data_IF_632734937287
#
_entry.id   IF_632734937287
#
_cell.length_a   1.000
_cell.length_b   1.000
_cell.length_c   1.000
_cell.angle_alpha   90.00
_cell.angle_beta   90.00
_cell.angle_gamma   90.00
#
_symmetry.space_group_name_H-M   'P 1'
#
loop_
_entity.id
_entity.type
_entity.pdbx_description
1 polymer ?
#
# COMPACT_ATOMS: atom_id res chain seq x y z
N UNK A 1 -1.43 20.00 -12.63
CA UNK A 1 -2.00 21.12 -11.25
C UNK A 1 -0.60 20.89 -10.37
N UNK A 2 -0.26 22.11 -9.60
CA UNK A 2 0.81 22.36 -8.98
C UNK A 2 0.98 21.18 -7.42
N UNK A 3 -0.24 20.99 -6.94
CA UNK A 3 -0.34 19.85 -6.44
C UNK A 3 -0.17 18.32 -6.71
N UNK A 4 0.08 18.14 -7.90
CA UNK A 4 0.39 16.48 -9.16
C UNK A 4 1.42 17.01 -9.46
N UNK A 5 2.10 18.31 -9.33
CA UNK A 5 3.93 18.20 -10.17
C UNK A 5 4.31 18.46 -8.67
N UNK A 6 3.99 18.73 -7.42
CA UNK A 6 4.22 18.25 -6.32
C UNK A 6 4.47 16.77 -5.74
N UNK A 7 3.74 15.92 -5.83
CA UNK A 7 3.11 14.42 -5.43
C UNK A 7 4.75 13.93 -6.53
N UNK A 8 4.51 14.08 -7.77
CA UNK A 8 5.39 13.46 -8.58
C UNK A 8 6.78 14.36 -8.09
N UNK A 9 7.02 15.23 -7.44
CA UNK A 9 8.73 15.65 -6.80
C UNK A 9 8.97 14.46 -5.44
N UNK A 10 7.59 14.77 -4.45
CA UNK A 10 7.52 14.33 -3.38
C UNK A 10 7.94 12.02 -3.64
N UNK A 11 7.24 11.84 -4.73
CA UNK A 11 7.73 10.55 -4.98
C UNK A 11 9.50 10.61 -5.47
N UNK A 12 9.96 11.19 -6.13
CA UNK A 12 11.26 11.28 -6.60
C UNK A 12 11.96 11.85 -4.93
N UNK A 13 11.72 12.32 -4.60
CA UNK A 13 12.48 12.35 -2.85
C UNK A 13 12.27 10.57 -2.07
N UNK A 14 10.94 10.03 -2.28
CA UNK A 14 10.66 8.99 -1.96
C UNK A 14 11.66 7.85 -2.24
N UNK A 15 11.79 7.96 -3.57
CA UNK A 15 12.39 6.87 -4.39
C UNK A 15 14.36 7.06 -3.79
N UNK A 16 14.59 8.16 -3.61
CA UNK A 16 15.91 8.72 -3.08
C UNK A 16 16.10 8.33 -2.19
N UNK A 17 15.53 8.44 -1.07
CA UNK A 17 15.26 8.00 0.35
C UNK A 17 15.30 6.39 0.45
N UNK A 18 14.77 6.07 0.05
CA UNK A 18 14.67 4.19 -0.23
C UNK A 18 15.79 3.42 -0.61
N UNK A 19 16.61 4.05 -1.67
CA UNK A 19 17.43 3.85 -2.04
C UNK A 19 18.99 4.03 -1.53
N UNK A 20 18.69 5.13 -0.20
CA UNK A 20 19.52 5.16 0.73
C UNK A 20 19.89 4.14 1.53
N UNK A 21 18.47 3.89 2.24
CA UNK A 21 17.79 2.54 2.98
C UNK A 21 18.28 1.36 2.39
N UNK A 22 17.69 0.70 1.46
CA UNK A 22 18.46 -0.65 0.80
C UNK A 22 19.73 -1.20 0.66
N UNK A 23 20.75 0.45 0.57
CA UNK A 23 22.29 0.02 0.66
C UNK A 23 22.38 -0.55 2.35
N UNK A 24 21.61 -0.02 3.32
CA UNK A 24 21.51 -0.44 5.21
C UNK A 24 21.68 -2.14 5.08
N UNK A 25 20.93 -2.87 4.03
CA UNK A 25 20.64 -4.08 4.04
C UNK A 25 19.85 -4.20 5.29
N UNK A 26 18.59 -3.52 5.63
CA UNK A 26 17.57 -3.52 6.48
C UNK A 26 16.10 -4.09 6.46
N UNK A 27 15.58 -4.89 6.48
CA UNK A 27 14.44 -5.32 6.45
C UNK A 27 13.35 -3.82 5.92
N UNK A 28 13.14 -3.68 5.02
CA UNK A 28 11.85 -2.56 4.85
C UNK A 28 10.47 -2.79 4.51
N UNK A 29 9.59 -1.50 5.11
CA UNK A 29 8.20 -1.77 5.14
C UNK A 29 8.04 -0.70 4.94
N UNK A 30 7.23 -0.27 3.85
CA UNK A 30 6.92 1.36 3.53
C UNK A 30 5.40 1.06 3.17
N UNK A 31 4.37 1.64 4.06
CA UNK A 31 3.13 2.14 4.35
C UNK A 31 2.68 3.10 4.28
N UNK A 32 1.13 3.18 3.53
CA UNK A 32 0.50 4.66 3.14
C UNK A 32 -0.10 4.27 2.46
N UNK A 33 -0.77 5.82 2.04
CA UNK A 33 -1.38 6.61 1.24
C UNK A 33 -1.31 6.69 -0.13
N UNK A 34 -0.82 6.40 -0.87
CA UNK A 34 -0.09 6.88 -2.20
C UNK A 34 -1.04 7.74 -3.06
N UNK A 35 -2.50 7.66 -2.80
CA UNK A 35 -3.33 8.44 -3.71
C UNK A 35 -3.20 7.87 -5.34
N UNK A 36 -2.69 6.75 -5.27
CA UNK A 36 -2.22 6.29 -6.34
C UNK A 36 -2.41 4.52 -7.02
N UNK A 37 -3.97 4.27 -7.68
CA UNK A 37 -4.05 3.19 -8.37
C UNK A 37 -3.33 2.31 -9.02
N UNK A 38 -2.21 1.30 -8.70
CA UNK A 38 -1.25 0.61 -9.70
C UNK A 38 -1.90 0.44 -10.95
N UNK A 39 -2.52 -0.47 -11.15
CA UNK A 39 -3.29 -0.85 -12.31
C UNK A 39 -4.68 -0.75 -12.32
N UNK A 40 -4.86 -1.31 -13.75
CA UNK A 40 -6.23 -1.10 -13.84
C UNK A 40 -7.36 -2.05 -12.97
N UNK A 41 -6.78 -2.94 -12.50
CA UNK A 41 -7.33 -4.09 -11.41
C UNK A 41 -7.75 -2.85 -9.95
N UNK A 42 -7.16 -2.11 -9.76
CA UNK A 42 -7.37 -1.33 -8.58
C UNK A 42 -8.07 -0.21 -8.65
N UNK A 43 -8.96 0.30 -10.11
CA UNK A 43 -10.16 1.25 -10.09
C UNK A 43 -11.34 0.39 -10.03
N UNK A 44 -12.41 1.10 -9.75
CA UNK A 44 -13.66 0.70 -9.74
C UNK A 44 -14.49 0.57 -11.52
N UNK A 45 -13.73 1.56 -12.19
CA UNK A 45 -13.97 1.80 -13.45
C UNK A 45 -12.81 2.02 -14.23
N UNK A 46 -12.19 1.00 -14.54
CA UNK A 46 -10.50 1.22 -15.44
C UNK A 46 -10.70 1.71 -16.75
N UNK A 47 -12.09 1.77 -17.39
CA UNK A 47 -11.76 2.25 -18.93
C UNK A 47 -12.06 4.09 -18.79
N UNK A 48 -12.40 4.34 -17.61
CA UNK A 48 -12.88 5.58 -17.71
C UNK A 48 -11.72 6.33 -16.85
N UNK A 49 -11.15 5.86 -15.87
CA UNK A 49 -10.12 6.51 -14.73
C UNK A 49 -8.51 6.80 -15.45
N UNK A 50 -8.52 5.41 -15.88
CA UNK A 50 -7.30 5.19 -16.32
C UNK A 50 -6.63 6.73 -16.97
N UNK A 51 -5.51 6.73 -16.79
CA UNK A 51 -4.89 8.33 -17.73
C UNK A 51 -5.29 9.44 -16.45
N UNK A 52 -5.93 9.24 -15.61
CA UNK A 52 -6.85 10.40 -14.76
C UNK A 52 -5.88 10.57 -13.65
N UNK A 53 -6.27 11.60 -12.71
CA UNK A 53 -5.53 11.83 -11.44
C UNK A 53 -5.62 10.62 -10.72
N UNK A 54 -4.96 10.07 -9.81
CA UNK A 54 -4.52 8.62 -8.94
C UNK A 54 -4.12 7.64 -9.47
N UNK A 55 -4.01 7.86 -11.62
CA UNK A 55 -4.10 6.25 -12.58
C UNK A 55 -3.25 7.22 -13.66
N UNK A 56 -2.53 8.14 -13.47
CA UNK A 56 -2.04 8.22 -14.79
C UNK A 56 -0.79 7.78 -15.01
N UNK A 57 -0.09 7.50 -16.32
CA UNK A 57 0.84 7.06 -16.14
C UNK A 57 2.66 7.49 -15.36
N UNK A 58 2.55 8.73 -15.27
CA UNK A 58 3.71 9.57 -14.98
C UNK A 58 3.55 9.20 -13.16
N UNK A 59 2.47 8.78 -12.46
CA UNK A 59 2.00 9.08 -11.27
C UNK A 59 2.64 6.96 -11.44
N UNK A 60 2.05 6.18 -12.16
CA UNK A 60 2.35 4.70 -11.83
C UNK A 60 3.46 4.74 -12.43
N UNK A 61 4.79 5.58 -13.46
CA UNK A 61 6.13 5.18 -13.32
C UNK A 61 6.82 5.76 -12.26
N UNK A 62 6.20 6.72 -11.29
CA UNK A 62 6.83 7.29 -10.40
C UNK A 62 6.93 6.06 -9.26
N UNK A 63 5.58 5.61 -9.17
CA UNK A 63 5.54 4.73 -7.83
C UNK A 63 6.43 3.56 -8.35
N UNK A 64 6.39 2.92 -9.82
CA UNK A 64 7.34 1.71 -10.27
C UNK A 64 9.24 2.01 -9.55
N UNK A 65 9.44 3.49 -9.85
CA UNK A 65 11.10 3.60 -9.59
C UNK A 65 11.23 3.44 -7.57
N UNK A 66 9.48 4.39 -7.01
CA UNK A 66 9.85 4.00 -5.81
C UNK A 66 10.48 2.58 -5.68
N UNK A 67 9.67 1.61 -6.10
CA UNK A 67 9.55 0.28 -5.53
C UNK A 67 10.67 -0.30 -6.34
N UNK A 68 11.54 -0.32 -7.09
CA UNK A 68 12.40 -0.50 -7.57
C UNK A 68 12.68 -2.13 -7.82
N UNK A 69 13.33 -2.86 -7.53
CA UNK A 69 13.28 -4.34 -7.31
C UNK A 69 13.43 -4.93 -5.99
N UNK A 70 13.76 -4.29 -5.37
CA UNK A 70 13.15 -4.71 -3.63
C UNK A 70 11.88 -4.90 -3.31
N UNK A 71 11.54 -3.70 -3.25
CA UNK A 71 9.53 -4.08 -2.82
C UNK A 71 8.59 -4.17 -3.31
N UNK A 72 8.13 -5.12 -2.70
CA UNK A 72 6.81 -5.94 -3.63
C UNK A 72 5.04 -5.30 -2.65
N UNK A 73 4.14 -5.46 -3.86
CA UNK A 73 3.51 -5.03 -3.05
C UNK A 73 2.81 -6.47 -1.93
N UNK A 74 2.19 -6.06 -0.86
CA UNK A 74 1.99 -7.28 0.19
C UNK A 74 0.92 -7.69 -0.05
N UNK A 75 -0.13 -6.82 -0.76
CA UNK A 75 -1.70 -7.30 -1.16
C UNK A 75 -1.44 -8.28 -2.36
N UNK A 76 -1.31 -7.95 -3.01
CA UNK A 76 -0.92 -8.37 -4.26
C UNK A 76 0.02 -10.10 -4.15
N UNK A 77 0.86 -10.40 -2.89
CA UNK A 77 1.00 -11.69 -2.70
C UNK A 77 -0.10 -12.33 -2.55
N UNK A 78 -0.80 -12.34 -2.30
CA UNK A 78 -2.08 -12.92 -1.58
C UNK A 78 -3.56 -12.85 -2.68
N UNK A 79 -3.26 -11.92 -3.11
CA UNK A 79 -5.03 -11.76 -4.01
C UNK A 79 -4.07 -10.83 -5.27
N UNK A 80 -4.89 -11.77 -6.13
CA UNK A 80 -5.05 -11.13 -8.03
C UNK A 80 -5.97 -10.29 -8.46
N UNK A 81 -7.00 -10.75 -7.60
CA UNK A 81 -8.51 -9.64 -8.56
C UNK A 81 -8.66 -8.85 -8.23
N UNK A 82 -9.60 -8.18 -8.95
CA UNK A 82 -9.85 -6.65 -8.94
C UNK A 82 -11.47 -6.76 -7.90
N UNK A 83 -11.82 -5.07 -8.00
CA UNK A 83 -13.11 -5.46 -6.83
C UNK A 83 -12.66 -5.07 -5.66
N UNK A 84 -11.33 -4.91 -4.82
CA UNK A 84 -10.58 -4.69 -3.50
C UNK A 84 -9.87 -3.17 -3.68
N UNK A 85 -11.13 -2.53 -2.47
CA UNK A 85 -10.65 -0.70 -2.27
C UNK A 85 -9.78 -1.13 -0.64
N UNK A 86 -9.86 0.24 -1.00
CA UNK A 86 -9.00 1.01 0.32
C UNK A 86 -9.53 2.28 0.67
N UNK A 87 -10.40 2.72 -0.46
CA UNK A 87 -10.79 4.04 -0.36
C UNK A 87 -12.18 3.90 -1.04
N UNK A 88 -13.11 5.00 -0.83
CA UNK A 88 -14.37 5.56 -1.54
C UNK A 88 -14.57 6.99 -1.12
N UNK A 89 -14.81 7.64 -2.15
CA UNK A 89 -14.94 8.87 -1.92
C UNK A 89 -16.14 9.26 -1.06
N UNK A 90 -15.92 10.13 0.19
CA UNK A 90 -17.07 10.63 0.98
C UNK A 90 -18.59 10.74 0.18
N UNK A 91 -18.65 11.76 -0.77
CA UNK A 91 -19.59 11.90 -1.38
C UNK A 91 -20.43 11.48 -2.60
N UNK A 92 -21.26 11.88 -3.18
CA UNK A 92 -22.11 11.03 -4.40
C UNK A 92 -22.32 9.48 -4.03
N UNK A 93 -22.71 8.78 -3.01
CA UNK A 93 -22.56 7.94 -2.47
C UNK A 93 -21.72 6.29 -3.13
N UNK A 94 -20.68 6.93 -3.00
CA UNK A 94 -19.33 5.76 -3.68
C UNK A 94 -19.30 4.34 -2.72
N UNK A 95 -19.57 4.44 -1.61
CA UNK A 95 -19.71 3.41 -0.79
C UNK A 95 -20.72 2.74 -0.91
N UNK A 96 -22.00 2.97 -1.34
CA UNK A 96 -22.98 2.51 -1.25
C UNK A 96 -23.46 1.23 -2.85
N UNK A 97 -22.25 2.04 -3.55
CA UNK A 97 -21.89 1.49 -5.32
C UNK A 97 -20.85 0.95 -5.36
N UNK A 98 -20.45 0.45 -4.31
CA UNK A 98 -19.02 -0.10 -4.37
C UNK A 98 -17.88 0.68 -4.78
N UNK A 99 -17.93 1.85 -5.43
CA UNK A 99 -17.28 2.82 -6.52
C UNK A 99 -16.01 3.19 -5.88
N UNK A 100 -14.80 2.32 -5.46
CA UNK A 100 -14.20 2.24 -4.52
C UNK A 100 -12.78 1.93 -5.51
N UNK A 101 -11.27 2.54 -4.43
CA UNK A 101 -10.11 2.35 -5.35
C UNK A 101 -9.10 2.01 -4.33
N UNK A 102 -8.09 1.04 -5.10
CA UNK A 102 -7.19 0.85 -3.78
C UNK A 102 -5.79 1.67 -3.75
N UNK A 103 -6.10 2.49 -3.36
CA UNK A 103 -4.60 3.69 -3.08
C UNK A 103 -3.98 3.39 -1.75
N UNK A 104 -4.16 3.17 -0.39
CA UNK A 104 -3.48 2.51 0.23
C UNK A 104 -2.88 1.06 0.50
N UNK A 105 -1.31 1.62 0.50
CA UNK A 105 -0.68 0.28 0.48
C UNK A 105 0.54 -0.01 1.37
N UNK A 106 0.88 -1.85 1.22
CA UNK A 106 2.36 -2.32 2.30
C UNK A 106 3.02 -2.49 1.28
N UNK A 107 4.10 -2.38 0.94
CA UNK A 107 5.21 -2.21 0.35
C UNK A 107 6.32 -3.23 1.01
N UNK A 108 6.72 -4.10 0.84
CA UNK A 108 7.62 -5.14 1.66
C UNK A 108 8.97 -5.54 0.83
N UNK A 109 10.28 -5.20 1.62
CA UNK A 109 11.17 -6.05 1.32
C UNK A 109 11.06 -7.31 0.84
N UNK A 110 11.83 -7.75 0.32
CA UNK A 110 11.93 -9.39 -0.61
C UNK A 110 12.11 -10.20 0.89
N UNK A 111 12.61 -10.41 1.78
CA UNK A 111 12.88 -10.63 2.96
C UNK A 111 11.52 -10.79 4.01
N UNK A 112 11.20 -9.68 4.12
CA UNK A 112 9.36 -9.58 4.80
C UNK A 112 8.77 -10.58 3.25
N UNK A 113 8.77 -10.23 2.27
CA UNK A 113 7.69 -10.99 1.45
C UNK A 113 8.01 -12.54 2.06
N UNK A 114 9.20 -12.90 2.40
CA UNK A 114 9.23 -14.20 2.51
C UNK A 114 8.30 -14.49 4.02
N UNK A 115 8.48 -13.63 5.04
CA UNK A 115 7.52 -13.83 6.23
C UNK A 115 5.84 -13.60 6.34
N UNK A 116 5.51 -12.71 5.18
CA UNK A 116 4.21 -12.02 5.32
C UNK A 116 3.13 -13.93 4.96
N UNK A 117 2.16 -13.68 5.61
CA UNK A 117 1.17 -14.66 5.96
C UNK A 117 -0.47 -14.86 5.25
N UNK A 118 -0.83 -13.34 5.46
CA UNK A 118 -1.86 -12.64 4.96
C UNK A 118 -1.98 -10.69 4.63
N UNK A 119 -2.40 -10.52 3.73
CA UNK A 119 -2.62 -9.18 3.68
C UNK A 119 -4.03 -8.90 3.14
N UNK A 120 -4.76 -8.42 4.16
CA UNK A 120 -6.35 -7.81 3.59
C UNK A 120 -6.21 -6.56 3.88
N UNK A 121 -7.81 -6.32 3.47
CA UNK A 121 -8.21 -4.77 3.58
C UNK A 121 -9.72 -4.81 4.67
N UNK A 122 -9.76 -4.26 5.52
CA UNK A 122 -10.73 -4.29 6.54
C UNK A 122 -11.76 -3.39 6.00
N UNK A 123 -12.75 -4.00 5.03
CA UNK A 123 -13.76 -3.17 4.57
C UNK A 123 -14.71 -3.10 5.70
N UNK A 124 -14.95 -3.92 6.57
CA UNK A 124 -15.69 -3.92 8.12
C UNK A 124 -15.57 -2.46 8.49
N UNK A 125 -14.57 -2.17 9.14
CA UNK A 125 -14.33 -0.68 9.18
C UNK A 125 -14.86 0.27 8.53
N UNK A 126 -14.38 0.18 7.51
CA UNK A 126 -15.15 1.51 6.68
C UNK A 126 -16.53 1.49 6.42
N UNK A 127 -17.05 0.42 7.00
CA UNK A 127 -18.90 0.17 6.91
C UNK A 127 -19.54 1.13 8.49
N UNK A 128 -18.52 1.01 9.44
CA UNK A 128 -19.27 1.17 10.65
C UNK A 128 -19.71 2.62 10.53
N UNK A 129 -20.14 3.09 11.80
CA UNK A 129 -20.94 4.23 12.25
C UNK A 129 -19.97 5.76 12.36
N UNK A 130 -20.06 6.51 11.53
CA UNK A 130 -18.97 7.70 11.28
C UNK A 130 -17.55 7.37 11.09
N UNK A 131 -17.38 6.52 9.84
CA UNK A 131 -16.49 5.71 9.22
C UNK A 131 -15.10 7.08 8.69
N UNK A 132 -14.04 6.70 8.32
CA UNK A 132 -13.34 7.40 7.59
C UNK A 132 -13.63 6.82 6.27
N UNK A 133 -12.94 7.82 5.26
CA UNK A 133 -13.56 7.25 3.85
C UNK A 133 -12.64 6.10 3.25
N UNK A 134 -11.38 5.63 4.06
CA UNK A 134 -10.70 4.66 3.88
C UNK A 134 -10.53 3.72 4.54
N UNK A 135 -10.25 2.06 4.65
CA UNK A 135 -10.62 1.02 4.91
C UNK A 135 -8.86 0.49 5.41
N UNK A 136 -8.74 0.15 6.47
CA UNK A 136 -7.46 -0.46 7.27
C UNK A 136 -6.66 -1.12 6.00
N UNK A 137 -5.58 -1.10 5.96
CA UNK A 137 -4.93 -2.43 5.12
C UNK A 137 -4.28 -2.98 6.27
N UNK A 138 -3.79 -4.35 6.26
CA UNK A 138 -3.48 -5.30 7.27
C UNK A 138 -2.52 -6.35 6.61
N UNK A 139 -1.27 -6.24 7.12
CA UNK A 139 -0.74 -7.55 6.37
C UNK A 139 0.28 -8.20 8.18
N UNK A 140 0.39 -9.38 8.08
CA UNK A 140 0.44 -10.26 8.89
C UNK A 140 2.03 -11.02 8.14
N UNK A 141 2.12 -10.78 9.44
CA UNK A 141 4.44 -11.35 9.08
C UNK A 141 4.90 -12.12 10.43
N UNK A 142 5.00 -13.89 9.89
CA UNK A 142 5.69 -14.09 10.63
C UNK A 142 6.83 -13.91 11.34
N UNK A 143 6.95 -13.45 12.18
CA UNK A 143 8.48 -12.59 12.89
C UNK A 143 8.92 -13.41 13.61
N UNK A 144 9.86 -13.84 13.86
CA UNK A 144 10.46 -14.89 14.88
C UNK A 144 11.30 -13.86 15.71
N UNK A 145 10.70 -12.85 17.08
CA UNK A 145 11.19 -12.60 17.85
C UNK A 145 12.73 -13.28 18.79
N UNK A 146 12.88 -14.53 18.27
CA UNK A 146 13.75 -15.16 18.74
C UNK A 146 13.63 -15.17 20.39
N UNK A 147 12.91 -16.13 21.44
CA UNK A 147 13.04 -16.40 22.59
C UNK A 147 14.24 -15.84 23.08
N UNK A 148 14.88 -14.65 23.72
CA UNK A 148 15.56 -14.09 24.90
C UNK A 148 14.96 -14.32 25.81
N UNK A 149 14.67 -15.82 26.20
CA UNK A 149 14.27 -16.22 27.64
C UNK A 149 15.14 -17.08 28.40
N UNK A 150 16.49 -16.16 28.74
CA UNK A 150 17.78 -16.87 29.36
C UNK A 150 16.86 -16.14 30.72
N UNK A 151 16.11 -16.73 31.32
CA UNK A 151 15.97 -17.06 32.87
C UNK A 151 17.35 -16.73 33.86
N UNK A 152 18.02 -15.53 33.31
CA UNK A 152 18.84 -15.64 34.84
C UNK A 152 18.06 -15.32 36.01
N UNK A 153 18.04 -17.15 36.50
CA UNK A 153 18.30 -17.69 38.42
C UNK A 153 19.46 -16.64 38.99
N UNK A 154 18.71 -16.13 39.27
CA UNK A 154 20.11 -15.09 40.68
C UNK A 154 19.99 -16.42 41.69
N UNK A 155 21.15 -16.77 41.92
CA UNK A 155 20.98 -17.15 43.21
C UNK A 155 21.49 -16.19 44.23
#
# INVERSE_FOLDING_TARGET
>A
SEKYNYKLNWMGCLERYLRSAETRDEPLCVVGDFNIGPEARDLHNPERLTGGIMASEAEREALLKVLGSNLGDAFRLFESGSGHWSWWHCRSGAWNRDSGWRIDHIYLSIDLQELARSCSIDKEERGREQPSDHAPVVVDLAWDFGDEGEDTELD
#
